data_IF_678931408674
#
_entry.id   IF_678931408674
#
_cell.length_a   1.000
_cell.length_b   1.000
_cell.length_c   1.000
_cell.angle_alpha   90.00
_cell.angle_beta   90.00
_cell.angle_gamma   90.00
#
_symmetry.space_group_name_H-M   'P 1'
#
loop_
_entity.id
_entity.type
_entity.pdbx_description
1 polymer ?
#
# COMPACT_ATOMS: atom_id res chain seq x y z
N UNK A 1 -10.58 1.09 -0.51
CA UNK A 1 -9.30 0.51 0.40
C UNK A 1 -7.90 1.67 0.18
N UNK A 2 -6.91 1.60 0.40
CA UNK A 2 -6.27 2.56 0.79
C UNK A 2 -5.52 3.44 -0.47
N UNK A 3 -5.77 2.77 -1.17
CA UNK A 3 -5.23 2.65 -2.62
C UNK A 3 -5.71 4.06 -3.54
N UNK A 4 -7.37 4.02 -3.17
CA UNK A 4 -8.38 4.52 -3.76
C UNK A 4 -8.67 6.06 -3.14
N UNK A 5 -8.42 5.91 -1.93
CA UNK A 5 -8.47 6.99 -1.01
C UNK A 5 -6.94 7.76 -1.40
N UNK A 6 -5.71 7.13 -1.51
CA UNK A 6 -4.97 8.05 -2.20
C UNK A 6 -5.07 8.81 -3.39
N UNK A 7 -5.51 8.14 -4.44
CA UNK A 7 -6.26 8.69 -5.69
C UNK A 7 -7.09 9.59 -5.61
N UNK A 8 -8.06 9.38 -4.71
CA UNK A 8 -9.07 10.80 -4.25
C UNK A 8 -7.95 12.20 -3.51
N UNK A 9 -7.43 11.90 -2.92
CA UNK A 9 -6.47 12.67 -2.08
C UNK A 9 -5.26 13.58 -3.32
N UNK A 10 -5.29 12.27 -3.86
CA UNK A 10 -3.88 12.88 -5.06
C UNK A 10 -4.44 14.15 -5.87
N UNK A 11 -6.14 14.08 -6.24
CA UNK A 11 -7.09 14.83 -6.98
C UNK A 11 -7.07 16.20 -6.72
N UNK A 12 -7.22 16.25 -4.93
CA UNK A 12 -6.89 17.93 -4.50
C UNK A 12 -6.06 18.15 -4.23
N UNK A 13 -4.77 17.47 -4.75
CA UNK A 13 -3.50 18.14 -4.82
C UNK A 13 -2.80 18.88 -6.22
N UNK A 14 -3.82 18.81 -6.98
CA UNK A 14 -3.90 18.55 -8.15
C UNK A 14 -2.87 17.69 -9.19
N UNK A 15 -2.92 16.78 -8.94
CA UNK A 15 -2.37 15.27 -9.43
C UNK A 15 -3.72 14.59 -10.39
N UNK A 16 -3.27 14.16 -11.61
CA UNK A 16 -4.26 13.18 -11.93
C UNK A 16 -4.24 11.84 -12.00
N UNK A 17 -4.76 11.01 -11.32
CA UNK A 17 -4.66 9.56 -11.19
C UNK A 17 -4.74 8.65 -12.56
N UNK A 18 -3.66 7.71 -13.14
CA UNK A 18 -3.71 7.03 -14.23
C UNK A 18 -3.64 5.51 -14.50
N UNK A 19 -3.10 5.16 -13.21
CA UNK A 19 -3.07 3.81 -13.05
C UNK A 19 -2.56 2.96 -11.64
N UNK A 20 -3.53 2.13 -11.21
CA UNK A 20 -2.98 1.04 -9.73
C UNK A 20 -2.21 0.18 -10.35
N UNK A 21 -1.05 0.08 -10.19
CA UNK A 21 -0.23 -1.37 -10.42
C UNK A 21 -0.33 -1.96 -8.75
N UNK A 22 -1.06 -3.30 -9.05
CA UNK A 22 -0.88 -4.46 -8.07
C UNK A 22 0.73 -5.21 -8.25
N UNK A 23 1.43 -5.03 -7.24
CA UNK A 23 2.71 -5.90 -7.17
C UNK A 23 2.84 -7.21 -6.57
N UNK A 24 3.54 -7.70 -6.28
CA UNK A 24 3.67 -8.85 -5.37
C UNK A 24 4.95 -8.70 -5.20
N UNK A 25 4.98 -9.17 -3.80
CA UNK A 25 6.63 -8.99 -2.75
C UNK A 25 6.81 -10.06 -2.75
N UNK A 26 7.64 -10.99 -3.78
CA UNK A 26 8.25 -12.50 -3.22
C UNK A 26 9.20 -12.60 -2.02
N UNK A 27 9.80 -11.73 -1.78
CA UNK A 27 11.16 -11.64 -0.68
C UNK A 27 10.86 -10.69 0.26
N UNK A 28 9.94 -10.71 0.93
CA UNK A 28 9.57 -9.91 2.20
C UNK A 28 10.92 -10.22 3.46
N UNK A 29 11.86 -9.22 3.38
CA UNK A 29 12.61 -9.28 4.67
C UNK A 29 12.04 -9.35 6.12
N UNK A 30 10.59 -9.18 6.23
CA UNK A 30 9.98 -9.19 7.05
C UNK A 30 9.16 -10.46 7.22
N UNK A 31 9.50 -11.01 8.65
CA UNK A 31 8.12 -12.67 8.73
C UNK A 31 7.42 -12.98 8.07
N UNK A 32 6.98 -13.99 8.03
CA UNK A 32 5.38 -14.34 7.49
C UNK A 32 4.51 -13.88 8.53
N UNK A 33 4.57 -13.27 9.45
CA UNK A 33 3.57 -12.92 10.74
C UNK A 33 4.42 -11.82 11.36
N UNK A 34 3.89 -10.60 11.39
CA UNK A 34 4.64 -9.83 12.55
C UNK A 34 2.97 -9.20 13.29
N UNK A 35 4.03 -8.31 14.02
CA UNK A 35 3.17 -7.57 15.30
C UNK A 35 3.00 -5.93 14.87
N UNK A 36 2.15 -5.81 13.67
CA UNK A 36 2.15 -4.05 13.49
C UNK A 36 1.17 -3.58 14.96
N UNK A 37 0.64 -4.18 15.43
CA UNK A 37 0.38 -3.27 16.71
C UNK A 37 0.98 -3.25 17.94
N UNK A 38 2.16 -3.92 17.97
CA UNK A 38 3.32 -3.94 18.67
C UNK A 38 2.90 -4.97 20.28
N UNK A 39 1.75 -5.32 20.32
CA UNK A 39 1.23 -6.06 21.11
C UNK A 39 1.82 -8.17 21.19
N UNK A 40 2.91 -7.92 22.27
CA UNK A 40 3.40 -9.11 22.27
C UNK A 40 2.13 -10.28 21.98
N UNK A 41 2.28 -11.20 21.42
CA UNK A 41 1.98 -12.25 20.77
C UNK A 41 0.26 -12.20 19.43
N UNK A 42 0.03 -10.88 19.50
CA UNK A 42 -0.92 -10.31 18.79
C UNK A 42 -0.31 -10.15 17.15
N UNK A 43 -0.59 -11.24 16.35
CA UNK A 43 0.34 -11.76 15.11
C UNK A 43 -0.70 -11.53 13.93
N UNK A 44 -0.36 -11.11 12.96
CA UNK A 44 -0.89 -10.83 11.75
C UNK A 44 0.10 -10.76 10.58
N UNK A 45 -0.73 -11.46 9.25
CA UNK A 45 0.11 -12.07 7.70
C UNK A 45 0.71 -10.69 7.63
N UNK A 46 1.53 -10.78 7.07
CA UNK A 46 3.01 -10.01 6.29
C UNK A 46 2.04 -9.38 5.00
N UNK A 47 2.05 -8.15 4.67
CA UNK A 47 1.65 -7.81 3.62
C UNK A 47 2.64 -8.03 2.48
N UNK A 48 1.88 -9.18 1.28
CA UNK A 48 2.94 -10.20 0.43
C UNK A 48 2.64 -8.72 -1.25
N UNK A 49 1.49 -8.12 -0.84
CA UNK A 49 1.47 -6.96 -2.53
C UNK A 49 1.37 -5.77 -1.62
N UNK A 50 1.64 -4.82 -3.00
CA UNK A 50 2.25 -3.05 -2.69
C UNK A 50 1.74 -2.62 -3.84
N UNK A 51 0.63 -1.46 -3.35
CA UNK A 51 0.17 -0.76 -4.66
C UNK A 51 0.65 0.11 -5.16
N UNK A 52 1.21 0.52 -6.60
CA UNK A 52 2.01 1.90 -6.85
C UNK A 52 1.10 2.38 -8.05
N UNK A 53 1.20 3.57 -7.14
CA UNK A 53 0.01 4.73 -8.19
C UNK A 53 0.76 5.53 -8.78
N UNK A 54 0.44 5.46 -9.72
CA UNK A 54 1.18 6.43 -11.13
C UNK A 54 -0.02 7.68 -10.96
N UNK A 55 0.88 8.54 -11.00
CA UNK A 55 0.17 9.99 -10.96
C UNK A 55 1.06 10.75 -12.01
N UNK A 56 -0.02 11.64 -12.62
CA UNK A 56 0.28 12.47 -13.59
C UNK A 56 -0.14 14.17 -13.17
N UNK A 57 1.47 15.25 -13.03
CA UNK A 57 1.18 16.74 -12.69
C UNK A 57 0.53 17.48 -14.04
N UNK A 58 -1.14 17.78 -13.04
CA UNK A 58 -1.92 18.63 -14.44
C UNK A 58 -1.19 19.92 -14.95
#
# INVERSE_FOLDING_TARGET
>A
STDIITCEIAQDCALIPQQIIIRNIPNKTMPLRNSPTNVRGVLEETMHKEYIIVLKKA
#
